data_IF_444152167398
#
_entry.id   IF_444152167398
#
_cell.length_a   1.000
_cell.length_b   1.000
_cell.length_c   1.000
_cell.angle_alpha   90.00
_cell.angle_beta   90.00
_cell.angle_gamma   90.00
#
_symmetry.space_group_name_H-M   'P 1'
#
loop_
_entity.id
_entity.type
_entity.pdbx_description
1 polymer ?
#
# COMPACT_ATOMS: atom_id res chain seq x y z
N UNK A 1 -65.55 -0.84 -4.72
CA UNK A 1 -64.68 0.65 -5.12
C UNK A 1 -63.71 0.56 -4.25
N UNK A 2 -62.47 -0.01 -4.11
CA UNK A 2 -61.24 0.34 -3.41
C UNK A 2 -59.77 0.75 -3.76
N UNK A 3 -60.42 2.16 -2.99
CA UNK A 3 -58.86 3.01 -3.61
C UNK A 3 -57.68 2.38 -2.53
N UNK A 4 -56.67 1.89 -3.62
CA UNK A 4 -55.42 2.02 -3.22
C UNK A 4 -54.69 2.93 -2.96
N UNK A 5 -54.27 3.60 -1.69
CA UNK A 5 -53.62 4.74 -1.27
C UNK A 5 -52.18 4.17 -1.60
N UNK A 6 -51.27 4.83 -2.78
CA UNK A 6 -50.41 4.78 -3.28
C UNK A 6 -49.48 5.48 -2.00
N UNK A 7 -48.56 4.68 -1.13
CA UNK A 7 -47.07 5.68 -0.53
C UNK A 7 -46.30 6.12 -0.88
N UNK A 8 -46.62 7.10 -1.29
CA UNK A 8 -45.21 7.84 -2.06
C UNK A 8 -44.27 8.11 -0.74
N UNK A 9 -43.07 7.04 -0.41
CA UNK A 9 -42.02 7.40 -0.03
C UNK A 9 -41.22 8.71 -0.12
N UNK A 10 -41.27 9.88 0.02
CA UNK A 10 -40.29 10.89 0.17
C UNK A 10 -38.81 10.66 0.50
N UNK A 11 -38.11 9.74 -0.58
CA UNK A 11 -37.06 9.89 -0.54
C UNK A 11 -36.02 10.96 -0.42
N UNK A 12 -35.60 11.06 0.73
CA UNK A 12 -34.73 12.59 1.08
C UNK A 12 -33.29 12.16 0.16
N UNK A 13 -32.99 13.11 -1.08
CA UNK A 13 -31.78 13.27 -1.66
C UNK A 13 -30.63 12.41 -1.09
N UNK A 14 -29.75 11.74 -1.90
CA UNK A 14 -28.61 11.22 -0.71
C UNK A 14 -27.93 12.68 -1.11
N UNK A 15 -26.83 12.71 0.08
CA UNK A 15 -25.73 13.68 0.40
C UNK A 15 -25.14 13.85 -1.12
N UNK A 16 -24.66 15.26 -1.49
CA UNK A 16 -23.66 14.83 -2.77
C UNK A 16 -22.78 16.43 -2.48
N UNK A 17 -21.16 16.08 -2.69
CA UNK A 17 -19.95 16.31 -2.76
C UNK A 17 -20.57 18.13 -2.60
N UNK A 18 -21.44 18.91 -2.71
CA UNK A 18 -21.72 20.10 -2.78
C UNK A 18 -22.47 20.42 -1.67
N UNK A 19 -23.18 19.72 -0.50
CA UNK A 19 -24.34 19.76 0.31
C UNK A 19 -23.40 20.59 1.46
N UNK A 20 -22.37 21.04 1.73
CA UNK A 20 -21.59 21.88 2.71
C UNK A 20 -20.97 22.51 2.56
N UNK A 21 -20.29 23.17 0.61
CA UNK A 21 -19.76 23.29 0.20
C UNK A 21 -19.69 25.25 1.17
N UNK A 22 -18.03 25.28 1.52
CA UNK A 22 -18.04 27.25 1.81
C UNK A 22 -18.09 28.15 0.53
N UNK A 23 -18.51 29.45 0.60
CA UNK A 23 -18.42 29.93 -0.16
C UNK A 23 -16.79 30.15 -1.19
N UNK A 24 -16.78 30.32 -2.44
CA UNK A 24 -15.05 30.58 -3.10
C UNK A 24 -14.92 31.86 -2.16
N UNK A 25 -13.77 31.51 -1.94
CA UNK A 25 -13.02 32.75 -0.96
C UNK A 25 -11.42 32.47 -1.65
N UNK A 26 -10.65 33.38 -1.71
CA UNK A 26 -8.75 33.10 -2.00
C UNK A 26 -8.63 32.33 -0.48
N UNK A 27 -8.50 30.94 -0.95
CA UNK A 27 -8.10 30.18 0.53
C UNK A 27 -6.16 30.03 -0.10
N UNK A 28 -5.54 30.08 0.81
CA UNK A 28 -4.11 29.78 0.87
C UNK A 28 -4.09 28.27 1.37
N UNK A 29 -4.12 26.85 0.86
CA UNK A 29 -3.97 25.65 1.35
C UNK A 29 -2.41 25.75 1.30
N UNK A 30 -1.67 25.62 2.65
CA UNK A 30 -0.37 25.64 2.31
C UNK A 30 0.03 23.73 2.05
N UNK A 31 0.87 24.05 1.53
CA UNK A 31 1.87 22.80 0.54
C UNK A 31 1.86 21.83 1.39
N UNK A 32 1.22 21.22 1.77
CA UNK A 32 1.98 19.59 2.09
C UNK A 32 3.22 19.28 2.20
N UNK A 33 3.68 18.22 2.81
CA UNK A 33 4.97 17.73 2.68
C UNK A 33 5.01 16.63 2.04
N UNK A 34 5.67 16.23 0.98
CA UNK A 34 5.98 15.31 -0.34
C UNK A 34 5.41 14.07 0.10
N UNK A 35 4.30 13.15 -0.64
CA UNK A 35 4.25 11.88 0.00
C UNK A 35 5.70 11.00 -0.11
N UNK A 36 6.68 11.52 -0.74
CA UNK A 36 7.20 10.74 -0.67
C UNK A 36 8.66 11.17 0.79
N UNK A 37 8.29 12.30 1.36
CA UNK A 37 9.17 12.67 2.32
C UNK A 37 9.04 11.39 3.58
N UNK A 38 10.02 11.34 4.42
CA UNK A 38 10.61 10.59 5.14
C UNK A 38 9.60 10.07 6.22
N UNK A 39 8.26 11.01 6.56
CA UNK A 39 7.20 11.10 7.00
C UNK A 39 5.96 9.69 6.03
N UNK A 40 6.29 9.87 5.15
CA UNK A 40 5.60 8.48 3.77
C UNK A 40 4.22 8.86 3.36
N UNK A 41 3.37 8.73 2.75
CA UNK A 41 2.06 8.72 2.29
C UNK A 41 0.95 8.45 3.10
N UNK A 42 0.98 8.03 4.13
CA UNK A 42 0.30 8.26 5.19
C UNK A 42 0.01 9.21 6.01
N UNK A 43 1.27 9.81 6.07
CA UNK A 43 1.15 11.13 6.75
C UNK A 43 0.62 12.12 5.54
N UNK A 44 1.30 12.30 4.55
CA UNK A 44 0.70 12.86 3.59
C UNK A 44 -1.30 13.09 3.48
N UNK A 45 -1.44 11.88 3.66
CA UNK A 45 -2.39 11.57 3.08
C UNK A 45 -3.40 12.39 4.40
N UNK A 46 -2.90 11.98 5.68
CA UNK A 46 -3.70 12.71 7.21
C UNK A 46 -3.64 14.47 6.55
N UNK A 47 -2.49 14.67 6.30
CA UNK A 47 -2.29 16.41 5.97
C UNK A 47 -3.37 16.87 5.11
N UNK A 48 -3.36 16.20 4.39
CA UNK A 48 -4.24 16.85 2.90
C UNK A 48 -5.48 16.40 3.33
N UNK A 49 -6.30 15.46 4.07
CA UNK A 49 -7.52 15.44 4.34
C UNK A 49 -7.74 16.08 5.71
N UNK A 50 -6.79 16.73 6.87
CA UNK A 50 -7.19 18.00 7.58
C UNK A 50 -7.13 19.19 6.95
N UNK A 51 -6.18 19.82 6.02
CA UNK A 51 -6.31 20.77 5.11
C UNK A 51 -7.95 20.82 4.77
N UNK A 52 -7.90 19.82 4.31
CA UNK A 52 -9.74 19.98 3.36
C UNK A 52 -11.02 20.03 4.28
N UNK A 53 -10.36 18.99 5.26
CA UNK A 53 -11.57 19.22 6.78
C UNK A 53 -11.47 20.44 7.53
N UNK A 54 -10.60 21.38 7.76
CA UNK A 54 -10.55 22.60 8.42
C UNK A 54 -11.60 23.74 7.17
N UNK A 55 -11.48 23.55 5.87
CA UNK A 55 -12.07 24.87 4.80
C UNK A 55 -13.48 23.63 4.56
N UNK A 56 -13.84 22.73 4.56
CA UNK A 56 -15.35 22.15 4.90
C UNK A 56 -15.21 21.64 3.11
N UNK A 57 -13.98 21.25 2.33
CA UNK A 57 -14.14 20.85 1.27
C UNK A 57 -13.54 19.47 0.98
N UNK A 58 -13.34 18.38 2.39
CA UNK A 58 -13.33 17.08 2.61
C UNK A 58 -14.24 16.01 1.66
N UNK A 59 -15.45 16.81 1.37
CA UNK A 59 -16.26 16.12 0.36
C UNK A 59 -16.02 16.02 -0.93
N UNK A 60 -15.47 16.70 -1.11
CA UNK A 60 -14.73 17.30 -2.95
C UNK A 60 -13.60 16.11 -2.97
N UNK A 61 -12.70 15.33 -2.73
CA UNK A 61 -12.29 14.70 -2.71
C UNK A 61 -12.53 12.93 -2.66
N UNK A 62 -14.02 12.82 -2.05
CA UNK A 62 -14.58 11.61 -2.21
C UNK A 62 -15.17 11.01 -2.64
N UNK A 63 -14.92 10.28 -3.32
CA UNK A 63 -15.58 9.35 -4.23
C UNK A 63 -16.66 8.51 -4.22
N UNK A 64 -16.75 8.30 -2.47
CA UNK A 64 -17.91 7.47 -1.93
C UNK A 64 -19.08 8.26 -1.89
N UNK A 65 -18.80 9.73 -1.88
CA UNK A 65 -20.06 10.60 -2.04
C UNK A 65 -20.08 10.96 -3.52
N UNK A 66 -21.57 10.65 -3.56
CA UNK A 66 -22.08 11.20 -5.49
C UNK A 66 -21.80 12.53 -5.36
N UNK A 67 -21.06 12.96 -6.49
CA UNK A 67 -21.26 14.13 -7.34
C UNK A 67 -22.48 15.27 -7.80
N UNK A 68 -22.58 16.45 -7.53
CA UNK A 68 -23.64 16.98 -7.66
C UNK A 68 -24.21 16.84 -9.08
N UNK A 69 -25.05 16.69 -9.36
CA UNK A 69 -26.07 17.29 -11.04
C UNK A 69 -25.87 18.35 -11.51
N UNK A 70 -25.78 18.90 -13.18
CA UNK A 70 -25.62 19.88 -13.28
C UNK A 70 -26.60 20.88 -12.69
N UNK A 71 -28.17 20.44 -12.40
CA UNK A 71 -29.19 21.02 -11.79
C UNK A 71 -29.28 21.43 -10.30
N UNK A 72 -28.08 21.07 -9.51
CA UNK A 72 -27.88 21.14 -8.09
C UNK A 72 -27.67 23.02 -7.88
N UNK A 73 -28.46 22.96 -7.06
CA UNK A 73 -27.94 24.48 -6.65
C UNK A 73 -26.61 25.35 -6.30
N UNK A 74 -25.77 24.50 -6.19
CA UNK A 74 -24.47 24.03 -5.78
C UNK A 74 -23.37 23.76 -7.09
N UNK A 75 -23.98 22.91 -7.89
CA UNK A 75 -23.22 22.57 -8.86
C UNK A 75 -22.40 23.69 -9.48
N UNK A 76 -22.00 24.75 -9.45
CA UNK A 76 -20.93 25.82 -10.44
C UNK A 76 -19.87 26.03 -8.91
N UNK A 77 -20.32 26.18 -7.74
CA UNK A 77 -19.50 26.49 -6.81
C UNK A 77 -18.79 24.85 -6.74
N UNK A 78 -19.21 23.63 -6.53
CA UNK A 78 -18.32 22.44 -6.61
C UNK A 78 -17.48 22.56 -7.59
N UNK A 79 -17.91 22.57 -8.98
CA UNK A 79 -16.97 22.55 -9.95
C UNK A 79 -15.82 23.95 -9.74
N UNK A 80 -16.02 24.66 -9.52
CA UNK A 80 -14.50 25.47 -9.06
C UNK A 80 -13.98 25.11 -7.98
N UNK A 81 -14.42 24.43 -7.06
CA UNK A 81 -14.18 24.00 -5.49
C UNK A 81 -13.19 22.43 -6.43
N UNK A 82 -13.77 21.64 -6.95
CA UNK A 82 -13.46 20.45 -7.60
C UNK A 82 -12.08 20.35 -8.96
N UNK A 83 -12.24 21.64 -9.27
CA UNK A 83 -11.25 22.11 -9.87
C UNK A 83 -10.00 22.46 -9.31
N UNK A 84 -10.57 23.60 -8.73
CA UNK A 84 -8.80 24.23 -7.90
C UNK A 84 -8.01 23.34 -6.77
N UNK A 85 -9.18 22.23 -6.02
CA UNK A 85 -8.40 21.31 -5.25
C UNK A 85 -7.86 20.20 -5.99
N UNK A 86 -8.14 19.51 -7.42
CA UNK A 86 -7.46 18.98 -8.51
C UNK A 86 -6.22 19.09 -8.96
N UNK A 87 -6.27 20.60 -8.78
CA UNK A 87 -5.16 21.27 -9.20
C UNK A 87 -4.09 21.75 -7.90
N UNK A 88 -4.43 21.70 -6.74
CA UNK A 88 -3.59 21.95 -5.76
C UNK A 88 -3.30 20.79 -4.96
N UNK A 89 -3.72 19.51 -5.83
CA UNK A 89 -3.61 18.02 -4.80
C UNK A 89 -2.09 17.32 -6.31
N UNK A 90 -2.18 17.95 -7.42
CA UNK A 90 -1.02 17.67 -8.67
C UNK A 90 0.06 18.21 -8.08
N UNK A 91 -0.09 19.31 -7.45
CA UNK A 91 1.22 20.67 -7.10
C UNK A 91 1.65 19.97 -5.69
N UNK A 92 1.24 19.07 -4.52
CA UNK A 92 1.25 18.75 -3.55
C UNK A 92 1.90 17.28 -3.58
N UNK A 93 2.10 16.93 -4.85
CA UNK A 93 3.13 15.71 -5.20
C UNK A 93 4.62 15.53 -5.48
N UNK A 94 5.15 15.02 -5.89
CA UNK A 94 6.74 15.22 -6.83
C UNK A 94 6.01 15.37 -8.04
N UNK A 95 7.36 16.37 -9.06
CA UNK A 95 7.05 16.33 -10.33
C UNK A 95 7.27 14.89 -11.01
N UNK A 96 7.94 13.83 -10.58
CA UNK A 96 7.68 12.54 -11.56
C UNK A 96 6.32 12.21 -10.88
N UNK A 97 5.90 11.93 -9.92
CA UNK A 97 4.14 11.52 -9.87
C UNK A 97 3.28 12.03 -10.42
N UNK A 98 3.36 13.72 -10.31
CA UNK A 98 2.29 14.47 -11.42
C UNK A 98 2.78 14.54 -12.86
N UNK A 99 3.70 14.43 -13.25
CA UNK A 99 4.01 13.91 -14.46
C UNK A 99 3.30 12.20 -15.08
N UNK A 100 3.61 11.20 -14.00
CA UNK A 100 3.21 10.14 -14.63
C UNK A 100 1.18 10.20 -14.68
N UNK A 101 0.79 11.11 -13.58
CA UNK A 101 -0.80 11.06 -13.21
C UNK A 101 -1.28 11.71 -14.72
N UNK A 102 -0.36 12.84 -14.86
CA UNK A 102 -1.22 13.51 -15.79
C UNK A 102 -1.00 13.25 -17.64
N UNK A 103 0.32 12.51 -17.54
CA UNK A 103 0.22 11.59 -19.06
C UNK A 103 -0.84 10.36 -18.91
N UNK A 104 -0.82 9.65 -18.38
CA UNK A 104 -1.74 7.89 -18.29
C UNK A 104 -3.18 8.55 -18.07
N UNK A 105 -3.23 9.80 -17.49
CA UNK A 105 -5.02 10.47 -17.08
C UNK A 105 -5.43 11.72 -18.12
N UNK A 106 -5.26 12.07 -18.84
CA UNK A 106 -5.40 12.83 -20.11
C UNK A 106 -6.64 13.39 -19.53
N UNK A 107 -6.85 14.48 -18.92
CA UNK A 107 -8.50 15.13 -18.93
C UNK A 107 -8.97 14.70 -17.38
N UNK A 108 -8.35 14.62 -16.13
CA UNK A 108 -8.75 14.42 -15.52
C UNK A 108 -9.25 16.04 -14.76
N UNK A 109 -10.36 16.11 -14.81
CA UNK A 109 -10.82 17.26 -14.15
C UNK A 109 -11.34 17.80 -13.19
N UNK A 110 -11.79 16.44 -12.16
CA UNK A 110 -12.13 16.70 -10.58
C UNK A 110 -11.15 16.08 -9.40
N UNK A 111 -11.39 16.54 -8.57
CA UNK A 111 -10.56 16.68 -7.05
C UNK A 111 -10.72 15.22 -6.66
N UNK A 112 -11.58 14.54 -6.92
CA UNK A 112 -11.70 13.41 -6.42
C UNK A 112 -11.52 12.06 -7.50
N UNK A 113 -11.62 12.32 -8.32
CA UNK A 113 -10.74 11.66 -9.71
C UNK A 113 -8.68 11.61 -9.06
N UNK A 114 -8.39 13.08 -9.86
CA UNK A 114 -7.39 13.61 -8.99
C UNK A 114 -7.06 12.56 -8.13
N UNK A 115 -7.36 12.75 -6.49
CA UNK A 115 -6.83 11.97 -5.35
C UNK A 115 -6.69 10.58 -5.09
N UNK A 116 -8.05 10.25 -6.27
CA UNK A 116 -7.70 8.35 -6.48
C UNK A 116 -6.70 7.93 -7.12
N UNK A 117 -6.53 8.93 -8.17
CA UNK A 117 -4.50 8.26 -9.16
C UNK A 117 -3.68 8.58 -7.92
N UNK A 118 -3.59 9.39 -7.39
CA UNK A 118 -2.50 9.81 -6.08
C UNK A 118 -2.41 8.33 -5.26
N UNK A 119 -3.65 8.10 -5.25
CA UNK A 119 -3.86 7.32 -4.10
C UNK A 119 -3.37 5.65 -4.89
N UNK A 120 -4.01 5.23 -5.81
CA UNK A 120 -3.52 4.41 -6.94
C UNK A 120 -2.13 4.30 -7.47
N UNK A 121 -1.43 5.71 -7.67
CA UNK A 121 0.13 5.60 -7.87
C UNK A 121 0.77 4.98 -6.84
N UNK A 122 0.83 5.41 -5.54
CA UNK A 122 1.02 5.12 -4.57
C UNK A 122 1.13 3.62 -4.16
N UNK A 123 -0.18 2.89 -4.35
CA UNK A 123 -0.51 1.61 -3.94
C UNK A 123 0.40 0.84 -5.22
N UNK A 124 0.59 0.99 -6.26
CA UNK A 124 1.49 0.45 -7.08
C UNK A 124 2.85 0.57 -6.87
N UNK A 125 3.63 1.81 -6.36
CA UNK A 125 4.75 1.84 -5.47
C UNK A 125 4.94 1.42 -4.59
N UNK A 126 4.29 1.10 -3.68
CA UNK A 126 4.42 0.20 -2.45
C UNK A 126 4.44 -1.42 -3.21
N UNK A 127 3.09 -1.44 -3.86
CA UNK A 127 3.09 -3.13 -4.80
C UNK A 127 4.70 -3.55 -5.21
N UNK A 128 4.88 -2.43 -5.99
CA UNK A 128 6.30 -2.45 -6.68
C UNK A 128 7.74 -3.14 -6.01
N UNK A 129 8.01 -2.39 -4.87
CA UNK A 129 8.94 -1.96 -3.77
C UNK A 129 8.59 -3.68 -2.77
N UNK A 130 7.36 -3.77 -2.78
CA UNK A 130 7.47 -4.89 -1.85
C UNK A 130 7.93 -6.50 -2.69
N UNK A 131 7.42 -6.34 -4.19
CA UNK A 131 7.76 -7.21 -4.70
C UNK A 131 9.23 -7.65 -5.28
N UNK A 132 9.91 -6.21 -5.43
CA UNK A 132 11.16 -6.34 -5.38
C UNK A 132 11.63 -7.09 -4.22
N UNK A 133 11.50 -6.59 -2.46
CA UNK A 133 11.82 -7.35 -1.26
C UNK A 133 11.93 -8.62 -1.83
N UNK A 134 10.38 -9.64 -2.17
CA UNK A 134 10.73 -10.67 -2.21
C UNK A 134 11.17 -11.40 -3.94
N UNK A 135 11.73 -10.34 -4.62
CA UNK A 135 12.29 -10.78 -5.50
C UNK A 135 14.20 -11.11 -5.40
N UNK A 136 14.54 -9.96 -4.47
CA UNK A 136 15.48 -10.38 -3.82
C UNK A 136 16.02 -11.55 -2.99
N UNK A 137 14.70 -11.96 -2.11
CA UNK A 137 14.72 -13.03 -0.90
C UNK A 137 14.98 -13.88 -1.84
N UNK A 138 14.11 -14.33 -3.14
CA UNK A 138 14.20 -16.09 -3.93
C UNK A 138 15.14 -15.91 -5.04
N UNK A 139 15.77 -14.76 -5.13
CA UNK A 139 17.63 -14.48 -5.92
C UNK A 139 18.39 -14.87 -4.95
N UNK A 140 18.57 -14.55 -4.00
CA UNK A 140 19.65 -15.31 -3.08
C UNK A 140 20.01 -16.53 -3.06
N UNK A 141 21.31 -16.70 -3.29
CA UNK A 141 21.75 -18.04 -3.64
C UNK A 141 23.05 -18.03 -2.95
N UNK A 142 23.60 -19.26 -1.94
CA UNK A 142 24.50 -19.77 -1.64
C UNK A 142 25.79 -19.43 -2.26
N UNK A 143 26.34 -19.27 -3.19
CA UNK A 143 27.33 -18.69 -4.20
C UNK A 143 27.62 -17.50 -4.09
N UNK A 144 26.65 -16.46 -3.59
CA UNK A 144 26.66 -14.91 -3.50
C UNK A 144 27.70 -14.34 -2.44
N UNK A 145 27.87 -15.74 -1.54
CA UNK A 145 28.40 -15.40 0.31
C UNK A 145 29.83 -15.81 -0.10
N UNK A 146 30.62 -15.34 0.27
CA UNK A 146 31.69 -15.91 0.58
C UNK A 146 32.28 -17.30 1.83
N UNK A 147 31.24 -17.39 2.83
CA UNK A 147 30.94 -18.00 3.57
C UNK A 147 29.12 -18.38 3.87
N UNK A 148 28.99 -19.64 4.40
CA UNK A 148 27.62 -20.06 4.74
C UNK A 148 26.89 -19.43 5.51
N UNK A 149 27.67 -19.01 6.68
CA UNK A 149 27.38 -17.76 8.21
C UNK A 149 26.87 -16.70 7.64
N UNK A 150 27.31 -15.77 6.52
CA UNK A 150 26.89 -14.54 6.15
C UNK A 150 25.32 -14.78 4.99
N UNK A 151 25.84 -15.97 4.21
CA UNK A 151 24.54 -16.54 3.60
C UNK A 151 23.23 -16.64 4.56
N UNK A 152 23.51 -17.76 5.56
CA UNK A 152 22.34 -17.68 6.59
C UNK A 152 21.38 -16.88 7.16
N UNK A 153 22.36 -15.69 7.45
CA UNK A 153 22.42 -14.33 8.32
C UNK A 153 21.89 -13.48 7.37
N UNK A 154 21.92 -13.47 5.95
CA UNK A 154 21.24 -12.81 4.85
C UNK A 154 19.97 -12.84 4.40
N UNK A 155 19.62 -14.39 4.32
CA UNK A 155 18.72 -14.89 3.79
C UNK A 155 17.14 -14.69 5.04
N UNK A 156 17.95 -14.61 6.42
CA UNK A 156 16.75 -14.93 7.55
C UNK A 156 16.34 -13.88 7.71
N UNK A 157 17.80 -12.90 7.44
CA UNK A 157 16.97 -11.64 7.87
C UNK A 157 16.10 -10.78 6.44
N UNK A 158 16.15 -10.77 5.69
CA UNK A 158 15.64 -10.74 4.17
C UNK A 158 14.32 -11.69 4.45
N UNK A 159 14.43 -12.61 4.55
CA UNK A 159 12.84 -13.66 4.97
C UNK A 159 11.54 -12.98 6.43
N UNK A 160 12.59 -12.66 7.21
CA UNK A 160 11.74 -11.95 8.53
C UNK A 160 11.41 -10.36 7.92
N UNK A 161 12.48 -9.73 7.52
CA UNK A 161 11.70 -8.38 6.49
C UNK A 161 10.21 -8.42 5.75
N UNK A 162 10.48 -9.60 4.51
CA UNK A 162 9.36 -10.17 3.41
C UNK A 162 8.32 -10.44 4.63
N UNK A 163 8.44 -10.81 5.53
CA UNK A 163 7.54 -11.39 6.42
C UNK A 163 6.56 -10.53 6.93
N UNK A 164 7.37 -9.37 7.15
CA UNK A 164 6.50 -8.18 7.75
C UNK A 164 5.28 -7.40 6.87
N UNK A 165 5.58 -7.83 5.70
CA UNK A 165 4.26 -7.96 4.48
C UNK A 165 3.33 -8.50 4.42
N UNK A 166 3.80 -9.82 4.41
CA UNK A 166 2.50 -10.97 4.58
C UNK A 166 2.16 -11.62 5.32
N UNK A 167 0.85 -11.68 6.17
CA UNK A 167 1.02 -12.66 7.32
C UNK A 167 0.73 -13.87 6.80
N UNK A 168 0.66 -14.18 5.26
CA UNK A 168 0.48 -15.86 5.30
C UNK A 168 1.73 -15.96 4.74
N UNK A 169 3.15 -15.61 4.90
CA UNK A 169 4.74 -15.70 4.44
C UNK A 169 4.57 -17.26 4.58
N UNK A 170 4.97 -17.87 3.57
CA UNK A 170 5.05 -19.26 3.56
C UNK A 170 6.50 -19.66 3.71
N UNK A 171 7.05 -19.53 5.50
CA UNK A 171 7.76 -20.04 6.18
C UNK A 171 8.45 -21.48 5.52
N UNK A 172 7.36 -22.47 5.34
CA UNK A 172 7.71 -23.89 4.48
C UNK A 172 8.62 -23.67 3.21
N UNK A 173 8.00 -22.88 2.49
CA UNK A 173 9.20 -22.50 1.34
C UNK A 173 10.62 -22.20 1.43
N UNK A 174 10.74 -21.16 2.32
CA UNK A 174 11.23 -20.10 2.99
C UNK A 174 12.73 -21.30 3.50
N UNK A 175 12.09 -22.36 4.22
CA UNK A 175 13.19 -23.31 4.97
C UNK A 175 13.57 -24.60 3.88
N UNK A 176 12.12 -24.62 2.88
CA UNK A 176 13.39 -25.33 1.74
C UNK A 176 14.01 -24.64 0.73
N UNK A 177 13.85 -23.81 0.69
CA UNK A 177 14.81 -23.40 -0.65
C UNK A 177 16.55 -22.86 0.51
N UNK A 178 16.37 -22.84 1.54
CA UNK A 178 17.41 -22.49 2.37
C UNK A 178 18.29 -24.21 2.95
N UNK A 179 16.96 -25.09 2.87
CA UNK A 179 18.04 -26.51 3.00
C UNK A 179 18.31 -26.90 1.45
N UNK A 180 17.85 -26.56 0.47
CA UNK A 180 18.20 -26.93 -0.99
C UNK A 180 19.77 -26.34 -1.00
N UNK A 181 20.04 -25.29 -0.46
CA UNK A 181 21.01 -24.23 -0.62
C UNK A 181 22.75 -25.00 0.22
N UNK A 182 21.83 -25.39 1.43
CA UNK A 182 23.13 -25.97 2.08
C UNK A 182 23.21 -27.51 2.03
N UNK A 183 22.49 -28.12 1.20
CA UNK A 183 22.60 -29.41 1.14
C UNK A 183 23.92 -30.34 0.95
N UNK A 184 24.64 -29.71 0.27
CA UNK A 184 26.28 -30.34 -0.03
C UNK A 184 26.90 -29.91 1.51
N UNK A 185 26.79 -28.96 1.67
CA UNK A 185 27.98 -28.56 3.05
C UNK A 185 27.58 -28.82 4.60
N UNK A 186 25.80 -29.28 4.66
CA UNK A 186 25.71 -29.80 6.25
C UNK A 186 24.64 -30.77 5.69
N UNK A 187 24.77 -32.10 5.14
CA UNK A 187 23.60 -33.28 4.67
C UNK A 187 22.91 -33.88 5.04
N UNK A 188 23.51 -34.01 6.72
CA UNK A 188 22.83 -35.09 7.25
C UNK A 188 21.87 -33.87 8.39
N UNK A 189 22.24 -32.61 8.33
CA UNK A 189 21.57 -31.47 8.98
C UNK A 189 20.25 -31.51 8.08
N UNK A 190 20.48 -31.08 6.56
CA UNK A 190 19.67 -31.41 5.43
C UNK A 190 18.54 -32.21 5.98
N UNK A 191 19.00 -33.31 6.25
CA UNK A 191 17.83 -35.14 5.66
C UNK A 191 17.11 -34.84 7.00
N UNK A 192 17.86 -34.44 8.63
CA UNK A 192 16.87 -34.12 9.91
C UNK A 192 15.72 -33.07 9.72
N UNK A 193 16.37 -31.65 9.26
CA UNK A 193 14.93 -31.13 8.75
C UNK A 193 14.39 -31.17 8.10
N UNK A 194 14.57 -31.55 6.88
CA UNK A 194 13.31 -31.95 5.78
C UNK A 194 12.66 -32.96 5.92
N UNK A 195 13.17 -34.06 6.85
CA UNK A 195 12.25 -34.99 7.53
C UNK A 195 10.89 -34.45 8.49
N UNK A 196 11.55 -33.44 9.67
CA UNK A 196 10.70 -32.52 10.17
C UNK A 196 9.61 -31.88 9.10
N UNK A 197 9.72 -31.17 8.30
CA UNK A 197 8.51 -30.82 7.45
C UNK A 197 7.68 -31.19 6.68
N UNK A 198 8.36 -32.72 6.58
CA UNK A 198 7.36 -33.37 5.66
C UNK A 198 5.94 -34.16 6.75
N UNK A 199 5.88 -33.83 8.12
CA UNK A 199 4.60 -34.06 8.88
C UNK A 199 4.08 -32.74 9.02
N UNK A 200 4.23 -31.59 8.55
CA UNK A 200 3.40 -30.24 8.64
C UNK A 200 3.47 -28.87 8.28
N UNK A 201 3.13 -27.81 8.43
CA UNK A 201 3.06 -26.60 7.91
C UNK A 201 3.90 -26.28 8.51
N UNK A 202 4.89 -25.60 7.94
CA UNK A 202 6.10 -24.97 9.18
C UNK A 202 5.89 -23.69 9.47
N UNK A 203 5.90 -23.31 10.51
CA UNK A 203 6.02 -22.01 10.97
C UNK A 203 7.00 -21.05 11.64
N UNK A 204 6.80 -19.87 11.31
CA UNK A 204 7.89 -19.06 11.79
C UNK A 204 8.67 -19.29 13.22
N UNK A 205 8.21 -20.12 14.12
CA UNK A 205 9.13 -20.17 14.93
C UNK A 205 9.52 -21.50 14.67
N UNK A 206 9.32 -22.65 14.39
CA UNK A 206 9.80 -23.63 13.29
C UNK A 206 11.25 -23.19 12.37
N UNK A 207 10.84 -22.18 11.52
CA UNK A 207 12.29 -21.53 10.56
C UNK A 207 12.84 -21.32 11.89
N UNK A 208 12.64 -20.38 12.83
CA UNK A 208 14.21 -20.04 13.74
C UNK A 208 14.66 -20.96 14.27
N UNK A 209 13.66 -22.01 14.68
CA UNK A 209 14.46 -23.17 15.24
C UNK A 209 15.28 -23.93 14.14
N UNK A 210 14.93 -24.18 12.84
CA UNK A 210 15.53 -24.64 12.08
C UNK A 210 16.87 -24.15 11.72
N UNK A 211 16.88 -22.24 11.36
CA UNK A 211 17.78 -21.44 11.58
C UNK A 211 18.91 -21.09 12.67
N UNK A 212 18.48 -22.01 13.81
CA UNK A 212 18.88 -21.88 14.97
C UNK A 212 20.00 -23.43 15.17
N UNK A 213 19.23 -24.31 14.99
CA UNK A 213 20.01 -25.28 14.01
C UNK A 213 21.42 -25.43 13.76
N UNK A 214 21.05 -24.80 12.45
CA UNK A 214 22.00 -24.65 11.26
C UNK A 214 23.31 -23.97 11.53
N UNK A 215 23.05 -22.83 12.09
CA UNK A 215 24.19 -21.91 13.00
C UNK A 215 25.08 -22.58 14.02
N UNK A 216 24.09 -23.45 14.77
CA UNK A 216 24.75 -24.14 15.83
C UNK A 216 25.31 -25.30 15.19
N UNK A 217 25.15 -26.04 13.91
CA UNK A 217 25.99 -27.03 13.21
C UNK A 217 27.38 -26.12 12.91
N UNK A 218 27.05 -25.51 12.28
CA UNK A 218 28.01 -24.41 11.84
C UNK A 218 29.46 -24.35 13.10
N UNK A 219 28.76 -23.53 13.72
CA UNK A 219 30.35 -23.28 15.32
C UNK A 219 30.73 -24.47 15.48
N UNK A 220 30.05 -25.16 15.12
CA UNK A 220 31.09 -26.86 15.54
C UNK A 220 31.81 -27.38 14.32
N UNK A 221 31.80 -26.61 12.94
CA UNK A 221 32.99 -27.19 12.09
C UNK A 221 33.99 -26.29 12.15
N UNK A 222 34.17 -24.98 12.93
CA UNK A 222 35.36 -23.71 13.24
C UNK A 222 35.27 -24.56 14.53
#
# INVERSE_FOLDING_TARGET
MSSALSTNKMSTPSPTQADNLRRVEPVSIVTSNDPSSVWGFKHWLFEIKLALTNLNLLAVISREIQRPTPDHPNYQMWLVWSQSIGHWLVCNVTERNSAIILSMHHGIQFADEMFHYIELLQSIEEAMAKRAEFNTLWSMTRDQFHNLHDYISAWSAQAMFCAQFEPAFCWYTATKMILGEIKEELPKLHNFIDRQLQTGIATRDQFRTHLTMICGALKQRN
#
